data_IF_914220616836
#
_entry.id   IF_914220616836
#
_cell.length_a   1.000
_cell.length_b   1.000
_cell.length_c   1.000
_cell.angle_alpha   90.00
_cell.angle_beta   90.00
_cell.angle_gamma   90.00
#
_symmetry.space_group_name_H-M   'P 1'
#
loop_
_entity.id
_entity.type
_entity.pdbx_description
1 polymer ?
#
# COMPACT_ATOMS: atom_id res chain seq x y z
N UNK A 1 25.78 -33.61 21.79
CA UNK A 1 24.78 -33.83 22.36
C UNK A 1 23.98 -32.65 20.83
N UNK A 2 23.77 -33.76 19.76
CA UNK A 2 23.30 -32.68 19.24
C UNK A 2 21.68 -32.67 18.56
N UNK A 3 21.03 -31.82 18.82
CA UNK A 3 19.47 -32.03 18.88
C UNK A 3 19.03 -31.93 17.39
N UNK A 4 18.01 -33.09 17.27
CA UNK A 4 17.50 -32.99 15.94
C UNK A 4 16.54 -32.29 15.90
N UNK A 5 16.25 -31.37 15.04
CA UNK A 5 14.95 -30.45 14.91
C UNK A 5 14.22 -31.98 13.84
N UNK A 6 12.69 -31.66 15.11
CA UNK A 6 11.98 -32.11 14.51
C UNK A 6 10.66 -31.90 13.64
N UNK A 7 10.56 -32.32 12.26
CA UNK A 7 9.50 -32.35 10.95
C UNK A 7 8.14 -32.02 11.54
N UNK A 8 7.93 -31.10 11.51
CA UNK A 8 6.45 -30.53 11.85
C UNK A 8 5.71 -31.54 10.88
N UNK A 9 5.07 -32.31 12.04
CA UNK A 9 3.88 -33.39 11.17
C UNK A 9 2.38 -33.46 10.13
N UNK A 10 2.73 -33.05 9.68
CA UNK A 10 1.47 -33.23 8.54
C UNK A 10 -0.54 -33.32 9.51
N UNK A 11 -0.93 -32.82 10.54
CA UNK A 11 -1.61 -32.81 10.70
C UNK A 11 -3.06 -33.38 9.78
N UNK A 12 -4.01 -33.82 10.36
CA UNK A 12 -5.25 -34.11 9.43
C UNK A 12 -6.56 -33.07 10.15
N UNK A 13 -6.87 -32.02 9.54
CA UNK A 13 -8.03 -31.17 10.21
C UNK A 13 -8.96 -30.72 8.42
N UNK A 14 -10.28 -30.84 9.19
CA UNK A 14 -11.59 -30.61 8.24
C UNK A 14 -11.22 -28.98 7.26
N UNK A 15 -11.90 -29.08 6.54
CA UNK A 15 -11.92 -27.57 5.66
C UNK A 15 -12.39 -26.76 6.42
N UNK A 16 -11.55 -25.50 6.92
CA UNK A 16 -11.88 -24.65 6.96
C UNK A 16 -11.41 -24.04 8.49
N UNK A 17 -10.72 -25.54 8.95
CA UNK A 17 -9.88 -25.68 10.77
C UNK A 17 -8.60 -25.82 10.27
N UNK A 18 -8.15 -25.49 8.94
CA UNK A 18 -6.10 -25.61 9.09
C UNK A 18 -5.77 -24.55 9.85
N UNK A 19 -4.62 -24.44 11.00
CA UNK A 19 -4.38 -23.68 11.69
C UNK A 19 -3.57 -22.63 10.32
N UNK A 20 -3.78 -21.51 10.93
CA UNK A 20 -3.01 -20.13 10.04
C UNK A 20 -2.59 -19.28 10.15
N UNK A 21 -1.45 -19.09 10.27
CA UNK A 21 -0.36 -18.60 11.20
C UNK A 21 -0.75 -16.70 10.18
N UNK A 22 -1.88 -16.23 8.76
CA UNK A 22 -2.24 -15.24 9.18
C UNK A 22 -3.69 -15.24 9.36
N UNK A 23 -3.27 -13.94 10.08
CA UNK A 23 -4.48 -13.22 11.34
C UNK A 23 -5.25 -12.31 10.13
N UNK A 24 -6.40 -12.23 10.64
CA UNK A 24 -7.42 -10.84 10.37
C UNK A 24 -6.67 -9.57 10.35
N UNK A 25 -6.01 -9.13 11.51
CA UNK A 25 -4.87 -8.37 12.08
C UNK A 25 -4.04 -8.06 10.76
N UNK A 26 -3.28 -9.19 10.55
CA UNK A 26 -2.23 -9.40 9.24
C UNK A 26 -2.50 -8.62 7.92
N UNK A 27 -3.99 -9.15 7.42
CA UNK A 27 -4.66 -8.91 6.21
C UNK A 27 -4.73 -7.46 6.69
N UNK A 28 -5.46 -6.65 7.46
CA UNK A 28 -5.33 -4.99 7.55
C UNK A 28 -4.49 -4.16 7.91
N UNK A 29 -3.36 -4.75 8.62
CA UNK A 29 -2.40 -4.19 8.96
C UNK A 29 -1.38 -3.20 8.05
N UNK A 30 -1.16 -3.54 6.79
CA UNK A 30 -0.16 -3.60 5.97
C UNK A 30 -0.72 -3.17 4.57
N UNK A 31 -1.61 -3.34 4.04
CA UNK A 31 -1.92 -2.79 2.45
C UNK A 31 -1.60 -1.02 2.16
N UNK A 32 -0.53 -0.79 1.78
CA UNK A 32 -0.88 0.44 1.22
C UNK A 32 -1.16 -0.25 -0.59
N UNK A 33 -1.82 0.78 -1.36
CA UNK A 33 -2.43 0.43 -2.82
C UNK A 33 -1.78 1.82 -3.30
N UNK A 34 -1.17 1.46 -3.99
CA UNK A 34 -0.67 2.14 -5.46
C UNK A 34 -1.40 2.35 -6.61
N UNK A 35 -1.84 3.69 -7.31
CA UNK A 35 -2.43 4.15 -8.30
C UNK A 35 -2.17 5.07 -8.85
N UNK A 36 -2.43 5.42 -10.25
CA UNK A 36 -2.60 6.72 -10.71
C UNK A 36 -0.55 6.85 -11.20
N UNK A 37 0.36 5.92 -11.03
CA UNK A 37 1.27 6.42 -11.80
C UNK A 37 1.84 7.25 -12.78
N UNK A 38 2.70 8.18 -12.53
CA UNK A 38 3.05 9.12 -14.02
C UNK A 38 4.70 9.54 -13.49
N UNK A 39 5.26 9.12 -14.66
CA UNK A 39 6.68 9.42 -15.28
C UNK A 39 6.49 10.65 -15.87
N UNK A 40 7.51 11.83 -15.16
CA UNK A 40 7.40 13.22 -15.30
C UNK A 40 9.45 13.53 -15.34
N UNK A 41 9.98 13.62 -16.28
CA UNK A 41 11.60 13.93 -16.29
C UNK A 41 11.76 12.56 -15.80
N UNK A 42 12.85 12.79 -14.62
CA UNK A 42 13.51 12.04 -13.56
C UNK A 42 12.91 12.05 -12.09
N UNK A 43 11.38 12.35 -12.11
CA UNK A 43 10.69 11.63 -11.00
C UNK A 43 9.10 11.13 -11.56
N UNK A 44 9.02 10.34 -10.71
CA UNK A 44 8.10 9.35 -10.52
C UNK A 44 6.89 9.96 -9.78
N UNK A 45 5.70 10.10 -9.81
CA UNK A 45 4.24 10.65 -9.17
C UNK A 45 3.69 9.39 -9.41
N UNK A 46 2.69 8.68 -7.76
CA UNK A 46 1.81 8.05 -7.90
C UNK A 46 0.59 8.39 -6.41
N UNK A 47 0.03 7.62 -6.37
CA UNK A 47 -0.89 7.79 -5.35
C UNK A 47 -0.96 6.79 -4.40
N UNK A 48 -0.18 7.06 -2.60
CA UNK A 48 -0.64 5.67 -1.73
C UNK A 48 -1.64 5.95 -1.31
N UNK A 49 -2.72 5.41 -1.35
CA UNK A 49 -3.81 4.57 -0.03
C UNK A 49 -2.93 4.42 1.03
N UNK A 50 -3.01 4.92 1.90
CA UNK A 50 -2.97 4.50 3.54
C UNK A 50 -3.53 4.44 3.98
N UNK A 51 -3.72 2.92 4.76
CA UNK A 51 -5.45 2.65 5.73
C UNK A 51 -4.82 3.28 6.62
N UNK A 52 -3.45 3.26 7.91
CA UNK A 52 -3.23 4.06 9.10
C UNK A 52 -2.96 5.68 9.18
N UNK A 53 -3.71 6.23 7.86
CA UNK A 53 -3.60 7.44 8.26
C UNK A 53 -5.39 7.71 7.68
N UNK A 54 -6.01 6.90 7.76
CA UNK A 54 -7.45 7.33 8.19
C UNK A 54 -8.36 6.68 6.36
N UNK A 55 -7.50 6.05 5.90
CA UNK A 55 -7.64 6.02 4.60
C UNK A 55 -7.19 7.14 3.56
N UNK A 56 -6.21 8.14 3.97
CA UNK A 56 -5.63 9.21 3.23
C UNK A 56 -4.90 8.49 2.19
N UNK A 57 -4.89 9.31 0.77
CA UNK A 57 -4.80 9.19 -0.31
C UNK A 57 -3.57 10.03 -0.63
N UNK A 58 -2.51 9.55 -0.89
CA UNK A 58 -1.32 10.47 -0.56
C UNK A 58 -0.50 10.88 -2.58
N UNK A 59 -0.38 11.57 -3.08
CA UNK A 59 0.43 11.85 -3.98
C UNK A 59 1.79 11.62 -3.74
N UNK A 60 2.58 10.77 -3.80
CA UNK A 60 4.35 10.88 -3.53
C UNK A 60 5.08 11.15 -4.65
N UNK A 61 5.78 11.68 -4.66
CA UNK A 61 7.09 11.77 -5.79
C UNK A 61 8.31 11.12 -5.38
N UNK A 62 8.74 10.58 -5.90
CA UNK A 62 10.40 9.87 -6.06
C UNK A 62 10.65 10.70 -7.16
N UNK A 63 12.25 10.84 -6.55
CA UNK A 63 13.55 11.69 -7.53
C UNK A 63 14.67 11.53 -6.93
N UNK A 64 15.36 10.86 -7.49
CA UNK A 64 16.82 10.21 -7.50
C UNK A 64 16.57 9.23 -6.18
N UNK A 65 15.92 8.55 -6.05
CA UNK A 65 15.76 7.43 -5.48
C UNK A 65 14.74 7.66 -3.44
N UNK A 66 15.06 8.87 -3.55
CA UNK A 66 14.25 9.46 -2.41
C UNK A 66 12.87 10.01 -2.18
N UNK A 67 11.59 9.28 -1.71
CA UNK A 67 10.26 9.58 -1.49
C UNK A 67 9.83 10.88 -0.90
N UNK A 68 8.98 11.96 -1.21
CA UNK A 68 8.29 12.65 -0.84
C UNK A 68 6.60 12.56 -0.89
N UNK A 69 5.78 13.04 0.21
CA UNK A 69 4.67 13.34 -0.20
C UNK A 69 4.66 14.81 -0.18
N UNK A 70 3.97 14.98 -1.82
CA UNK A 70 2.99 16.28 -2.10
C UNK A 70 2.06 16.94 -1.57
N UNK A 71 1.34 16.36 -0.61
CA UNK A 71 0.44 16.50 0.38
C UNK A 71 0.36 16.14 1.87
N UNK A 72 0.71 17.39 2.61
CA UNK A 72 1.00 17.83 4.15
C UNK A 72 -0.70 16.75 4.44
N UNK A 73 -0.66 16.47 6.23
CA UNK A 73 -1.61 15.52 6.61
C UNK A 73 -2.23 17.07 6.99
N UNK A 74 -3.92 17.39 7.12
CA UNK A 74 -4.63 16.29 6.21
C UNK A 74 -5.27 16.32 4.87
N UNK A 75 -4.38 16.58 4.06
CA UNK A 75 -5.22 16.71 2.72
C UNK A 75 -5.26 15.30 1.92
N UNK A 76 -6.44 15.02 1.27
CA UNK A 76 -6.39 13.41 0.45
C UNK A 76 -6.51 13.92 -0.75
N UNK A 77 -5.48 13.68 -2.18
CA UNK A 77 -6.33 13.36 -2.95
C UNK A 77 -7.33 12.29 -3.70
N UNK A 78 -8.43 12.83 -3.38
CA UNK A 78 -8.87 11.49 -3.96
C UNK A 78 -10.00 12.06 -4.30
N UNK A 79 -11.23 11.91 -5.71
CA UNK A 79 -12.51 12.48 -5.74
C UNK A 79 -13.48 11.51 -5.55
N UNK A 80 -14.53 12.29 -6.09
CA UNK A 80 -15.89 11.19 -5.96
C UNK A 80 -16.04 11.35 -7.61
N UNK A 81 -15.84 11.19 -8.50
CA UNK A 81 -16.08 11.36 -9.99
C UNK A 81 -16.45 9.75 -10.33
N UNK A 82 -17.78 9.90 -10.45
CA UNK A 82 -18.55 8.19 -10.82
C UNK A 82 -18.59 7.85 -9.20
N UNK A 83 -18.37 8.34 -8.13
CA UNK A 83 -18.20 7.60 -6.89
C UNK A 83 -17.45 6.61 -7.07
N UNK A 84 -16.08 6.34 -8.18
CA UNK A 84 -15.19 5.48 -8.21
C UNK A 84 -14.12 6.34 -8.16
N UNK A 85 -14.17 7.74 -7.62
CA UNK A 85 -12.55 8.49 -8.22
C UNK A 85 -12.23 8.19 -9.39
N UNK A 86 -10.66 8.84 -9.54
CA UNK A 86 -10.00 9.08 -10.66
C UNK A 86 -9.81 10.22 -11.34
N UNK A 87 -8.27 10.23 -11.51
CA UNK A 87 -7.88 11.44 -11.90
C UNK A 87 -7.67 12.62 -11.28
N UNK A 88 -7.38 11.90 -10.07
CA UNK A 88 -7.42 13.14 -8.89
C UNK A 88 -6.05 13.89 -8.87
N UNK A 89 -4.98 13.85 -9.76
CA UNK A 89 -4.18 14.93 -9.69
C UNK A 89 -3.46 15.04 -11.50
N UNK A 90 -2.62 15.45 -11.81
CA UNK A 90 -2.10 16.53 -12.79
C UNK A 90 -0.62 16.61 -12.39
N UNK A 91 0.44 16.49 -13.45
CA UNK A 91 1.82 17.00 -13.10
C UNK A 91 2.31 17.78 -14.29
N UNK A 92 2.54 18.91 -14.21
CA UNK A 92 3.01 20.19 -15.05
C UNK A 92 4.68 20.27 -14.59
N UNK A 93 5.70 19.48 -15.41
CA UNK A 93 7.04 19.91 -14.91
C UNK A 93 7.16 19.46 -13.52
N UNK A 94 7.61 20.25 -12.47
CA UNK A 94 7.48 20.11 -11.06
C UNK A 94 6.30 19.79 -10.30
N UNK A 95 5.74 20.39 -10.69
CA UNK A 95 4.51 20.77 -10.24
C UNK A 95 3.00 20.10 -10.33
N UNK A 96 2.38 19.96 -8.98
CA UNK A 96 1.37 19.21 -8.92
C UNK A 96 -0.01 19.59 -8.61
#
# INVERSE_FOLDING_TARGET
>A
MTSIKTKKSLDRATYGNWSSDITADLIVSDSISIDETKQIADSLYYIERRPQEAGRCVIVRVTDGKTTDVLTTPYSARSRVHEYGGGCYCVHEDTV
#
